data_IF_936923887119
#
_entry.id   IF_936923887119
#
_cell.length_a   1.000
_cell.length_b   1.000
_cell.length_c   1.000
_cell.angle_alpha   90.00
_cell.angle_beta   90.00
_cell.angle_gamma   90.00
#
_symmetry.space_group_name_H-M   'P 1'
#
loop_
_entity.id
_entity.type
_entity.pdbx_description
1 polymer ?
#
# COMPACT_ATOMS: atom_id res chain seq x y z
N UNK A 1 -13.51 4.49 29.07
CA UNK A 1 -14.55 4.80 30.30
C UNK A 1 -15.67 3.38 29.99
N UNK A 2 -15.98 2.68 30.60
CA UNK A 2 -17.24 1.65 30.89
C UNK A 2 -18.15 1.78 30.23
N UNK A 3 -18.18 0.69 28.82
CA UNK A 3 -19.39 0.74 27.97
C UNK A 3 -20.51 -0.06 28.78
N UNK A 4 -20.74 -0.92 29.89
CA UNK A 4 -21.38 -0.91 30.61
C UNK A 4 -22.37 0.18 31.41
N UNK A 5 -21.76 1.66 31.24
CA UNK A 5 -22.29 2.33 31.96
C UNK A 5 -23.38 3.11 31.02
N UNK A 6 -23.05 3.19 29.69
CA UNK A 6 -23.59 3.16 28.45
C UNK A 6 -25.00 2.67 28.17
N UNK A 7 -24.66 1.87 28.19
CA UNK A 7 -25.97 0.80 27.80
C UNK A 7 -26.86 0.64 28.92
N UNK A 8 -26.44 0.79 30.29
CA UNK A 8 -27.50 1.05 31.44
C UNK A 8 -28.48 2.31 31.16
N UNK A 9 -27.71 3.20 30.90
CA UNK A 9 -28.16 4.96 30.97
C UNK A 9 -29.24 4.34 29.47
N UNK A 10 -28.87 4.35 28.51
CA UNK A 10 -29.87 3.77 27.13
C UNK A 10 -30.99 2.91 27.77
N UNK A 11 -30.48 1.80 28.56
CA UNK A 11 -31.77 0.92 28.75
C UNK A 11 -32.62 1.45 29.83
N UNK A 12 -31.94 2.08 30.99
CA UNK A 12 -33.15 3.51 31.72
C UNK A 12 -33.98 4.50 31.22
N UNK A 13 -33.56 4.76 30.13
CA UNK A 13 -34.18 5.80 28.99
C UNK A 13 -35.25 5.46 28.29
N UNK A 14 -34.83 4.11 27.68
CA UNK A 14 -35.99 3.62 26.63
C UNK A 14 -37.14 2.94 28.21
N UNK A 15 -36.57 2.12 29.20
CA UNK A 15 -37.70 2.24 29.97
C UNK A 15 -38.93 2.98 30.80
N UNK A 16 -38.03 4.52 30.95
CA UNK A 16 -38.81 5.79 31.23
C UNK A 16 -39.68 5.97 30.10
N UNK A 17 -39.40 5.78 28.41
CA UNK A 17 -39.94 6.13 27.46
C UNK A 17 -40.94 5.14 27.39
N UNK A 18 -40.91 4.41 27.94
CA UNK A 18 -42.07 2.85 27.17
C UNK A 18 -43.00 3.04 28.34
N UNK A 19 -42.72 3.40 29.85
CA UNK A 19 -43.55 3.88 30.92
C UNK A 19 -44.25 5.51 30.63
N UNK A 20 -43.48 6.35 30.20
CA UNK A 20 -44.81 7.40 29.61
C UNK A 20 -45.76 6.90 28.40
N UNK A 21 -44.81 5.38 27.53
CA UNK A 21 -45.95 5.12 26.50
C UNK A 21 -47.17 4.55 27.24
N UNK A 22 -47.18 4.37 28.22
CA UNK A 22 -47.79 3.24 28.66
C UNK A 22 -49.01 3.56 29.58
N UNK A 23 -48.38 5.29 30.21
CA UNK A 23 -49.23 5.40 31.15
C UNK A 23 -50.30 6.36 31.04
N UNK A 24 -50.64 7.24 29.99
CA UNK A 24 -52.29 7.32 29.98
C UNK A 24 -52.56 7.58 27.87
N UNK A 25 -52.70 6.43 27.37
CA UNK A 25 -53.50 6.32 26.51
C UNK A 25 -54.76 6.84 25.97
N UNK A 26 -55.56 7.97 27.29
CA UNK A 26 -57.03 7.89 26.92
C UNK A 26 -57.18 9.55 26.67
N UNK A 27 -56.41 10.43 26.98
CA UNK A 27 -56.87 11.84 27.08
C UNK A 27 -56.04 13.08 26.46
N UNK A 28 -54.95 12.81 25.43
CA UNK A 28 -54.28 14.06 25.17
C UNK A 28 -53.92 13.72 23.61
N UNK A 29 -54.66 14.26 22.71
CA UNK A 29 -53.86 14.24 21.14
C UNK A 29 -52.95 15.28 20.93
N UNK A 30 -52.79 16.43 22.54
CA UNK A 30 -51.88 17.35 22.32
C UNK A 30 -50.80 16.96 22.90
N UNK A 31 -50.48 16.09 23.54
CA UNK A 31 -49.34 15.89 24.00
C UNK A 31 -48.28 14.74 23.35
N UNK A 32 -48.55 14.04 22.45
CA UNK A 32 -48.32 13.47 20.75
C UNK A 32 -47.76 14.53 19.86
N UNK A 33 -48.38 15.45 19.69
CA UNK A 33 -47.59 16.42 18.94
C UNK A 33 -46.52 17.18 19.26
N UNK A 34 -46.37 16.84 20.65
CA UNK A 34 -44.97 17.79 20.87
C UNK A 34 -43.86 16.73 21.17
N UNK A 35 -44.43 15.71 21.49
CA UNK A 35 -43.34 14.68 22.21
C UNK A 35 -42.24 14.11 20.50
N UNK A 36 -43.44 14.15 19.53
CA UNK A 36 -42.79 13.30 18.04
C UNK A 36 -41.70 14.71 18.02
N UNK A 37 -41.46 15.52 17.84
CA UNK A 37 -40.45 16.41 17.37
C UNK A 37 -39.17 16.66 18.19
N UNK A 38 -39.43 16.36 19.90
CA UNK A 38 -38.25 16.34 20.75
C UNK A 38 -37.66 14.84 20.62
N UNK A 39 -38.57 13.29 20.43
CA UNK A 39 -37.80 12.46 20.11
C UNK A 39 -37.11 12.11 18.50
N UNK A 40 -37.29 13.07 17.99
CA UNK A 40 -37.06 13.16 16.44
C UNK A 40 -35.61 14.32 16.80
N UNK A 41 -35.61 14.96 17.36
CA UNK A 41 -34.54 15.93 17.59
C UNK A 41 -33.39 15.49 18.56
N UNK A 42 -33.90 14.35 19.54
CA UNK A 42 -32.89 13.60 20.25
C UNK A 42 -32.36 12.43 20.06
N UNK A 43 -32.71 12.13 18.67
CA UNK A 43 -32.31 11.23 17.41
C UNK A 43 -31.21 12.03 16.53
N UNK A 44 -31.41 12.91 16.29
CA UNK A 44 -30.66 14.25 15.50
C UNK A 44 -29.61 14.76 16.35
N UNK A 45 -29.50 14.39 17.70
CA UNK A 45 -28.43 15.27 18.36
C UNK A 45 -27.86 14.01 18.82
N UNK A 46 -28.01 12.81 18.94
CA UNK A 46 -27.74 11.48 19.22
C UNK A 46 -26.43 11.28 17.63
N UNK A 47 -27.58 11.32 16.82
CA UNK A 47 -26.77 11.12 14.96
C UNK A 47 -25.34 12.25 14.78
N UNK A 48 -25.61 13.76 15.83
CA UNK A 48 -24.54 14.23 15.39
C UNK A 48 -23.60 14.50 16.60
N UNK A 49 -23.60 13.97 17.68
CA UNK A 49 -22.48 13.75 18.95
C UNK A 49 -22.21 12.42 18.78
N UNK A 50 -22.62 11.01 18.54
CA UNK A 50 -22.14 9.91 18.16
C UNK A 50 -20.90 9.76 16.75
N UNK A 51 -20.83 10.80 16.09
CA UNK A 51 -20.25 10.41 14.67
C UNK A 51 -20.91 9.62 14.04
N UNK A 52 -20.92 10.09 12.46
CA UNK A 52 -21.23 9.52 11.72
C UNK A 52 -21.71 7.62 11.76
N UNK A 53 -22.59 7.11 11.54
CA UNK A 53 -23.17 5.73 11.73
C UNK A 53 -22.19 5.72 9.84
N UNK A 54 -21.64 5.94 9.74
CA UNK A 54 -20.80 5.54 8.62
C UNK A 54 -19.20 6.00 8.61
N UNK A 55 -18.56 6.16 9.96
CA UNK A 55 -17.44 5.92 10.55
C UNK A 55 -17.39 4.65 11.63
N UNK A 56 -18.45 4.24 12.02
CA UNK A 56 -18.41 3.08 12.43
C UNK A 56 -19.19 1.81 11.48
N UNK A 57 -19.94 2.24 10.38
CA UNK A 57 -19.76 0.89 9.29
C UNK A 57 -18.40 1.08 8.51
N UNK A 58 -17.56 1.88 8.78
CA UNK A 58 -15.82 2.17 7.98
C UNK A 58 -15.57 1.41 9.06
N UNK A 59 -15.48 1.81 10.20
CA UNK A 59 -14.21 1.01 11.18
C UNK A 59 -15.13 -0.73 11.44
N UNK A 60 -15.82 -0.77 11.65
CA UNK A 60 -16.33 -2.71 11.79
C UNK A 60 -15.99 -3.20 10.35
N UNK A 61 -16.29 -2.44 8.95
CA UNK A 61 -15.85 -3.12 7.69
C UNK A 61 -14.66 -3.28 7.68
N UNK A 62 -13.16 -1.69 7.98
CA UNK A 62 -11.98 -2.14 8.82
C UNK A 62 -11.48 -3.23 9.34
N UNK A 63 -11.62 -3.59 10.61
CA UNK A 63 -11.55 -4.55 11.65
C UNK A 63 -11.93 -5.74 10.92
N UNK A 64 -13.27 -6.27 10.28
CA UNK A 64 -13.42 -7.05 9.72
C UNK A 64 -12.29 -7.35 8.58
N UNK A 65 -12.29 -6.47 7.67
CA UNK A 65 -10.84 -6.70 6.39
C UNK A 65 -9.71 -7.04 7.34
N UNK A 66 -9.22 -6.46 8.19
CA UNK A 66 -8.03 -7.10 8.79
C UNK A 66 -7.70 -8.28 9.80
N UNK A 67 -9.27 -8.88 10.39
CA UNK A 67 -9.42 -9.69 10.80
C UNK A 67 -9.34 -10.87 9.77
N UNK A 68 -9.85 -10.64 8.72
CA UNK A 68 -9.72 -11.86 7.83
C UNK A 68 -8.60 -11.83 6.87
N UNK A 69 -7.83 -10.99 6.96
CA UNK A 69 -6.29 -10.76 6.05
C UNK A 69 -5.78 -11.62 6.93
N UNK A 70 -5.79 -11.27 8.25
CA UNK A 70 -4.68 -11.91 9.69
C UNK A 70 -5.23 -13.91 9.88
N UNK A 71 -6.23 -13.78 9.62
CA UNK A 71 -6.82 -15.41 9.38
C UNK A 71 -6.13 -16.05 8.00
N UNK A 72 -6.09 -14.96 6.94
CA UNK A 72 -6.00 -15.96 5.71
C UNK A 72 -4.42 -16.10 5.83
N UNK A 73 -3.48 -15.01 6.27
CA UNK A 73 -1.69 -14.85 6.97
C UNK A 73 -2.02 -16.45 7.30
N UNK A 74 -2.78 -16.22 8.60
CA UNK A 74 -2.66 -17.38 9.76
C UNK A 74 -2.67 -19.19 9.31
N UNK A 75 -3.38 -18.95 8.11
CA UNK A 75 -3.77 -20.17 7.72
C UNK A 75 -2.45 -20.49 6.15
N UNK A 76 -2.64 -19.57 5.65
CA UNK A 76 -1.40 -19.97 5.09
C UNK A 76 0.19 -20.22 5.50
N UNK A 77 -0.15 -21.78 5.33
CA UNK A 77 1.46 -22.61 5.46
C UNK A 77 2.77 -22.31 4.44
N UNK A 78 2.13 -22.13 3.61
CA UNK A 78 3.25 -21.97 2.29
C UNK A 78 3.49 -21.20 1.18
N UNK A 79 4.62 -20.06 1.18
CA UNK A 79 4.21 -19.09 -0.22
C UNK A 79 3.49 -19.12 -1.52
N UNK A 80 3.25 -20.73 -1.93
CA UNK A 80 3.11 -21.69 -2.76
C UNK A 80 1.14 -21.15 -2.57
N UNK A 81 0.85 -21.57 -1.25
CA UNK A 81 -0.52 -21.55 -1.32
C UNK A 81 -0.92 -20.02 -1.28
N UNK A 82 -0.74 -18.85 -1.03
CA UNK A 82 -0.46 -17.47 -0.77
C UNK A 82 -1.01 -17.42 -2.18
N UNK A 83 0.25 -17.78 -3.28
CA UNK A 83 0.38 -17.46 -5.17
C UNK A 83 -1.06 -17.87 -5.32
N UNK A 84 -1.82 -19.14 -5.39
CA UNK A 84 -2.53 -19.68 -5.66
C UNK A 84 -3.54 -19.39 -5.62
N UNK A 85 -4.01 -18.83 -4.03
CA UNK A 85 -4.95 -17.67 -3.67
C UNK A 85 -5.34 -16.31 -4.33
N UNK A 86 -3.61 -15.82 -4.52
CA UNK A 86 -3.78 -14.56 -4.88
C UNK A 86 -4.13 -14.54 -7.25
N UNK A 87 -3.60 -16.24 -7.33
CA UNK A 87 -3.63 -15.91 -8.53
C UNK A 87 -5.57 -16.34 -8.91
N UNK A 88 -6.19 -16.89 -8.36
CA UNK A 88 -7.54 -16.85 -8.30
C UNK A 88 -8.54 -15.98 -8.19
N UNK A 89 -7.96 -14.82 -7.15
CA UNK A 89 -8.56 -13.74 -6.90
C UNK A 89 -7.88 -12.91 -8.19
N UNK A 90 -6.99 -12.74 -9.09
CA UNK A 90 -6.51 -12.43 -10.29
C UNK A 90 -7.56 -12.80 -11.68
N UNK A 91 -8.33 -13.99 -11.17
CA UNK A 91 -9.43 -14.56 -12.41
C UNK A 91 -10.19 -13.53 -12.07
N UNK A 92 -11.17 -13.46 -11.06
CA UNK A 92 -12.32 -12.50 -10.89
C UNK A 92 -11.79 -11.07 -11.19
N UNK A 93 -10.81 -10.58 -11.24
CA UNK A 93 -10.17 -8.99 -11.30
C UNK A 93 -8.79 -8.92 -11.87
N UNK A 94 -8.92 -9.15 -13.33
CA UNK A 94 -7.87 -9.46 -14.11
C UNK A 94 -6.83 -8.42 -14.50
N UNK A 95 -7.44 -7.27 -13.97
CA UNK A 95 -7.21 -5.39 -14.35
C UNK A 95 -6.37 -5.15 -12.89
N UNK A 96 -6.50 -6.00 -11.72
CA UNK A 96 -6.28 -5.45 -10.52
C UNK A 96 -4.33 -5.16 -10.90
N UNK A 97 -4.10 -4.28 -11.16
CA UNK A 97 -2.43 -3.63 -11.24
C UNK A 97 -1.80 -4.40 -9.92
N UNK A 98 -2.50 -3.56 -8.49
CA UNK A 98 -1.85 -4.10 -7.13
C UNK A 98 -1.58 -5.19 -7.56
N UNK A 99 -2.84 -6.80 -7.59
CA UNK A 99 -2.69 -7.59 -7.62
C UNK A 99 -1.84 -8.57 -8.29
N UNK A 100 -1.66 -8.03 -9.72
CA UNK A 100 -0.24 -8.17 -10.24
C UNK A 100 0.95 -8.05 -9.59
N UNK A 101 0.99 -6.94 -8.98
CA UNK A 101 2.57 -6.42 -8.25
C UNK A 101 2.53 -7.38 -7.31
N UNK A 102 1.63 -7.18 -6.45
CA UNK A 102 1.52 -8.28 -5.06
C UNK A 102 2.27 -9.91 -5.48
N UNK A 103 1.56 -10.37 -6.78
CA UNK A 103 1.86 -11.43 -7.11
C UNK A 103 3.22 -11.74 -7.63
N UNK A 104 3.83 -10.59 -8.08
CA UNK A 104 5.54 -10.54 -8.68
C UNK A 104 6.30 -10.60 -7.36
N UNK A 105 6.08 -9.60 -6.47
CA UNK A 105 6.80 -9.65 -5.50
C UNK A 105 6.67 -11.13 -4.72
N UNK A 106 5.59 -11.68 -4.64
CA UNK A 106 5.65 -13.29 -3.82
C UNK A 106 6.43 -13.96 -4.49
N UNK A 107 6.50 -13.84 -5.61
CA UNK A 107 7.79 -14.81 -6.95
C UNK A 107 8.70 -14.44 -6.85
N UNK A 108 9.18 -13.64 -6.57
CA UNK A 108 10.50 -12.61 -6.56
C UNK A 108 11.15 -12.71 -5.04
N UNK A 109 10.00 -13.31 -4.23
CA UNK A 109 10.85 -13.32 -2.85
C UNK A 109 11.04 -14.81 -2.68
N UNK A 110 10.98 -15.83 -3.63
CA UNK A 110 10.87 -17.06 -4.00
C UNK A 110 12.09 -17.18 -5.22
N UNK A 111 12.70 -15.88 -5.27
CA UNK A 111 13.40 -16.28 -6.62
C UNK A 111 13.21 -16.70 -8.02
N UNK A 112 12.34 -16.69 -7.79
CA UNK A 112 10.77 -17.34 -9.35
C UNK A 112 10.59 -15.85 -10.39
N UNK A 113 12.44 -15.66 -10.69
CA UNK A 113 12.13 -14.23 -11.54
C UNK A 113 11.04 -14.14 -12.82
N UNK A 114 11.43 -15.80 -13.55
CA UNK A 114 10.71 -15.34 -14.87
C UNK A 114 9.08 -15.47 -14.80
N UNK A 115 8.34 -15.82 -13.65
CA UNK A 115 6.90 -15.35 -13.44
C UNK A 115 6.68 -14.33 -12.94
N UNK A 116 7.97 -13.69 -11.82
CA UNK A 116 7.88 -12.25 -11.55
C UNK A 116 7.87 -11.27 -12.47
N UNK A 117 8.86 -11.37 -13.30
CA UNK A 117 8.73 -10.52 -14.48
C UNK A 117 7.18 -10.35 -15.30
N UNK A 118 7.15 -12.06 -15.88
CA UNK A 118 5.64 -11.74 -15.88
C UNK A 118 4.59 -10.74 -15.29
N UNK A 119 4.22 -11.09 -13.79
CA UNK A 119 3.40 -10.54 -12.83
C UNK A 119 3.33 -9.03 -13.04
N UNK A 120 5.10 -8.60 -13.23
CA UNK A 120 5.11 -7.22 -12.45
C UNK A 120 4.83 -6.48 -14.23
N UNK A 121 5.37 -6.82 -15.17
CA UNK A 121 4.66 -6.56 -16.24
C UNK A 121 2.95 -6.19 -16.89
N UNK A 122 2.67 -7.28 -16.45
CA UNK A 122 1.19 -7.12 -16.23
C UNK A 122 0.53 -6.13 -15.25
N UNK A 123 1.48 -5.73 -13.88
CA UNK A 123 1.04 -4.34 -13.10
C UNK A 123 1.53 -3.76 -13.57
N UNK A 124 2.35 -3.29 -14.36
CA UNK A 124 3.04 -1.83 -15.13
C UNK A 124 2.19 -1.93 -16.70
N UNK A 125 1.68 -2.46 -17.25
CA UNK A 125 0.57 -2.68 -17.99
C UNK A 125 -0.62 -2.00 -17.68
N UNK A 126 -1.18 -2.11 -16.26
CA UNK A 126 -2.68 -1.74 -15.51
C UNK A 126 -1.89 0.00 -15.05
N UNK A 127 -1.07 0.17 -14.80
CA UNK A 127 -0.67 1.21 -13.89
C UNK A 127 1.08 1.49 -14.51
N UNK A 128 1.29 1.91 -15.50
CA UNK A 128 2.50 2.29 -15.82
C UNK A 128 3.24 3.64 -15.18
N UNK A 129 2.42 4.02 -14.27
CA UNK A 129 3.05 5.59 -13.66
C UNK A 129 3.57 4.92 -11.98
N UNK A 130 3.11 3.73 -11.81
CA UNK A 130 3.26 3.55 -10.51
C UNK A 130 5.36 3.12 -10.53
N UNK A 131 5.48 3.98 -10.07
CA UNK A 131 7.13 4.20 -9.17
C UNK A 131 7.55 2.80 -8.95
N UNK A 132 6.79 2.01 -7.74
CA UNK A 132 7.39 0.56 -7.48
C UNK A 132 7.13 -0.28 -8.33
N UNK A 133 6.22 -0.34 -8.82
CA UNK A 133 6.02 -1.23 -9.83
C UNK A 133 6.75 -1.35 -11.45
N UNK A 134 7.63 0.04 -11.73
CA UNK A 134 8.41 -0.07 -12.39
C UNK A 134 9.77 -0.40 -12.14
N UNK A 135 10.30 -0.03 -10.77
CA UNK A 135 11.61 -0.92 -10.30
C UNK A 135 11.72 -2.12 -9.81
N UNK A 136 10.63 -2.63 -9.61
CA UNK A 136 10.49 -3.83 -9.78
C UNK A 136 10.28 -4.73 -11.10
N UNK A 137 10.00 -4.20 -11.84
CA UNK A 137 9.48 -4.64 -12.98
C UNK A 137 10.87 -4.61 -14.15
N UNK A 138 11.70 -3.61 -13.96
CA UNK A 138 12.96 -3.37 -14.09
C UNK A 138 14.07 -4.19 -13.23
N UNK A 139 14.01 -4.55 -12.18
CA UNK A 139 14.62 -5.30 -11.27
C UNK A 139 14.67 -6.78 -11.76
N UNK A 140 13.53 -7.09 -12.30
CA UNK A 140 13.32 -8.73 -12.32
C UNK A 140 13.56 -8.74 -13.83
N UNK A 141 13.54 -7.53 -14.81
CA UNK A 141 14.26 -7.79 -16.00
C UNK A 141 15.60 -8.13 -16.02
N UNK A 142 16.31 -7.10 -15.51
CA UNK A 142 17.86 -7.57 -15.05
C UNK A 142 18.60 -8.72 -14.42
N UNK A 143 17.78 -9.28 -13.72
CA UNK A 143 17.83 -10.80 -12.89
C UNK A 143 17.91 -11.69 -14.26
N UNK A 144 16.73 -11.36 -15.01
CA UNK A 144 16.75 -12.38 -15.94
C UNK A 144 17.51 -12.65 -16.93
N UNK A 145 18.21 -11.06 -17.31
CA UNK A 145 18.77 -10.82 -18.47
C UNK A 145 20.88 -11.54 -17.66
N UNK A 146 21.22 -11.85 -16.34
CA UNK A 146 21.49 -12.34 -15.87
C UNK A 146 22.40 -11.09 -14.83
N UNK A 147 22.26 -9.98 -14.95
CA UNK A 147 22.55 -8.68 -14.40
C UNK A 147 23.33 -8.11 -15.46
N UNK A 148 22.97 -8.25 -16.71
CA UNK A 148 23.66 -7.57 -18.09
C UNK A 148 22.44 -6.41 -18.27
N UNK A 149 22.11 -5.35 -18.68
CA UNK A 149 21.35 -4.04 -18.66
C UNK A 149 21.30 -4.53 -20.63
N UNK A 150 20.05 -4.34 -20.86
CA UNK A 150 19.91 -3.72 -22.03
C UNK A 150 19.07 -2.53 -22.23
N UNK A 151 18.89 -2.26 -23.42
CA UNK A 151 17.43 -1.06 -23.84
C UNK A 151 16.60 -0.84 -23.16
N UNK A 152 16.18 -2.32 -22.96
CA UNK A 152 14.60 -2.13 -22.60
C UNK A 152 14.49 -1.77 -20.72
N UNK A 153 15.62 -2.37 -20.13
CA UNK A 153 15.86 -2.05 -18.92
C UNK A 153 16.46 -0.78 -18.87
N UNK A 154 17.22 -0.11 -19.64
CA UNK A 154 17.42 1.27 -19.33
C UNK A 154 16.47 2.37 -19.95
N UNK A 155 15.50 1.77 -20.63
CA UNK A 155 14.63 2.70 -21.04
C UNK A 155 13.26 2.55 -19.52
N UNK A 156 13.23 2.00 -18.67
CA UNK A 156 12.74 1.60 -17.59
C UNK A 156 13.44 2.85 -16.85
N UNK A 157 14.61 2.74 -16.57
CA UNK A 157 15.49 3.22 -15.44
C UNK A 157 15.37 5.17 -15.88
N UNK A 158 15.39 5.06 -17.20
CA UNK A 158 15.17 6.57 -17.86
C UNK A 158 13.69 7.12 -17.46
N UNK A 159 12.67 6.06 -18.02
CA UNK A 159 11.33 6.19 -17.74
C UNK A 159 11.10 6.95 -16.08
N UNK A 160 11.84 6.36 -15.32
CA UNK A 160 11.67 6.23 -13.33
C UNK A 160 12.33 7.73 -13.66
N UNK A 161 13.64 7.82 -13.83
CA UNK A 161 14.20 9.57 -13.82
C UNK A 161 13.86 10.41 -14.47
N UNK A 162 12.56 10.64 -15.60
CA UNK A 162 11.97 11.55 -15.80
C UNK A 162 11.07 12.23 -14.95
N UNK A 163 10.16 10.64 -14.30
CA UNK A 163 8.75 11.06 -13.67
C UNK A 163 9.42 11.67 -12.25
N UNK A 164 10.89 11.01 -11.90
CA UNK A 164 11.47 11.05 -10.27
C UNK A 164 12.85 11.29 -10.34
N UNK A 165 13.53 12.52 -11.01
CA UNK A 165 14.90 12.59 -11.00
C UNK A 165 15.95 12.11 -9.55
N UNK A 166 15.30 12.30 -8.64
CA UNK A 166 15.92 11.54 -7.49
C UNK A 166 15.85 10.19 -6.71
N UNK A 167 15.16 9.82 -7.97
CA UNK A 167 14.86 7.97 -7.64
C UNK A 167 16.28 7.07 -7.41
N UNK A 168 16.06 6.62 -6.13
CA UNK A 168 17.58 6.09 -5.91
C UNK A 168 17.53 4.53 -6.66
N UNK A 169 16.90 3.48 -6.53
CA UNK A 169 17.38 2.78 -7.42
C UNK A 169 17.61 2.87 -8.56
N UNK A 170 16.63 3.74 -9.77
CA UNK A 170 17.42 4.06 -11.18
C UNK A 170 18.96 4.56 -11.37
N UNK A 171 18.92 5.49 -10.41
CA UNK A 171 20.03 6.13 -10.16
C UNK A 171 21.03 5.12 -9.93
N UNK A 172 21.07 4.36 -9.06
CA UNK A 172 21.73 2.83 -8.73
C UNK A 172 22.13 1.93 -10.34
N UNK A 173 21.01 1.84 -10.61
CA UNK A 173 21.29 0.57 -11.46
C UNK A 173 21.36 1.42 -12.50
N UNK A 174 21.57 2.54 -13.02
CA UNK A 174 21.97 3.61 -14.15
C UNK A 174 23.71 3.65 -13.85
N UNK A 175 24.14 3.94 -12.67
CA UNK A 175 25.35 4.10 -12.67
C UNK A 175 26.28 2.48 -13.01
N UNK A 176 25.50 1.07 -12.17
CA UNK A 176 25.59 -0.15 -12.65
C UNK A 176 26.32 0.03 -14.40
N UNK A 177 25.09 0.26 -14.86
CA UNK A 177 25.26 0.21 -16.34
C UNK A 177 26.30 0.75 -16.76
N UNK A 178 26.66 2.25 -16.29
CA UNK A 178 27.70 2.60 -17.04
C UNK A 178 28.89 2.72 -16.74
N UNK A 179 28.81 2.21 -15.58
CA UNK A 179 30.04 1.22 -15.13
C UNK A 179 30.43 0.00 -15.45
N UNK A 180 30.13 -0.97 -15.97
CA UNK A 180 29.71 -1.93 -16.60
C UNK A 180 30.04 -1.64 -18.56
N UNK A 181 29.69 -0.46 -18.66
CA UNK A 181 29.85 -0.01 -20.04
C UNK A 181 31.12 0.65 -20.58
N UNK A 182 31.71 0.61 -19.06
CA UNK A 182 32.91 1.70 -19.30
C UNK A 182 33.10 3.27 -19.19
N UNK A 183 31.73 3.17 -18.96
CA UNK A 183 31.14 4.79 -19.28
C UNK A 183 31.63 5.30 -17.66
N UNK A 184 32.93 5.72 -17.12
CA UNK A 184 33.22 5.75 -15.94
C UNK A 184 32.78 6.92 -15.15
N UNK A 185 32.39 8.60 -16.22
CA UNK A 185 32.32 9.43 -15.98
C UNK A 185 31.15 9.42 -15.66
N UNK A 186 29.89 9.06 -16.41
CA UNK A 186 28.65 9.16 -16.14
C UNK A 186 27.96 8.14 -15.07
N UNK A 187 28.90 7.05 -14.76
CA UNK A 187 28.82 6.18 -13.58
C UNK A 187 28.84 6.85 -12.24
N UNK A 188 30.06 7.96 -12.27
CA UNK A 188 30.47 8.88 -11.05
C UNK A 188 29.47 9.88 -10.95
N UNK A 189 28.77 10.38 -12.04
CA UNK A 189 27.49 11.76 -11.90
C UNK A 189 26.27 11.03 -11.20
N UNK A 190 25.68 9.69 -11.58
CA UNK A 190 24.74 8.99 -11.05
C UNK A 190 25.36 8.33 -9.60
N UNK A 191 26.47 8.19 -9.32
CA UNK A 191 26.56 7.72 -7.73
C UNK A 191 26.64 9.05 -6.91
N UNK A 192 27.17 10.08 -7.50
CA UNK A 192 27.12 11.01 -6.90
C UNK A 192 25.67 11.71 -6.14
N UNK A 193 25.11 11.96 -8.16
CA UNK A 193 23.66 11.83 -7.58
C UNK A 193 22.97 11.35 -6.19
N UNK A 194 23.10 9.99 -5.92
CA UNK A 194 22.58 8.73 -5.35
C UNK A 194 23.26 9.31 -3.82
N UNK A 195 24.55 9.17 -4.20
CA UNK A 195 24.86 9.81 -2.89
C UNK A 195 24.64 10.82 -2.07
N UNK A 196 23.98 12.26 -2.58
CA UNK A 196 23.38 13.61 -2.02
C UNK A 196 21.98 12.94 -1.60
N UNK A 197 21.25 11.74 -1.32
CA UNK A 197 20.25 11.52 -1.32
C UNK A 197 20.30 10.37 0.04
N UNK A 198 21.07 9.92 0.14
CA UNK A 198 21.06 8.90 1.54
C UNK A 198 22.24 10.04 2.98
N UNK A 199 22.30 9.05 3.50
CA UNK A 199 22.61 9.67 5.28
C UNK A 199 24.43 9.84 5.05
N UNK A 200 24.80 10.82 5.57
CA UNK A 200 26.53 10.98 5.22
C UNK A 200 27.36 9.88 6.09
N UNK A 201 26.59 9.46 7.14
CA UNK A 201 27.21 8.67 7.37
C UNK A 201 27.19 7.11 7.52
N UNK A 202 25.70 6.55 6.79
CA UNK A 202 25.18 5.10 6.34
C UNK A 202 26.40 4.37 5.63
N UNK A 203 25.90 3.07 5.87
CA UNK A 203 26.31 2.04 5.74
C UNK A 203 26.67 2.28 3.82
N UNK A 204 25.49 2.59 3.25
CA UNK A 204 25.03 2.86 1.85
C UNK A 204 25.99 4.23 1.35
N UNK A 205 26.33 5.58 2.41
CA UNK A 205 26.65 6.54 1.60
C UNK A 205 28.30 6.06 1.97
N UNK A 206 28.78 5.20 2.56
CA UNK A 206 30.36 4.51 2.40
C UNK A 206 30.50 3.54 1.07
N UNK A 207 29.48 2.54 1.07
CA UNK A 207 29.43 1.71 -0.05
C UNK A 207 29.56 2.65 -1.77
N UNK A 208 28.63 3.88 -1.73
CA UNK A 208 28.43 4.62 -3.12
C UNK A 208 29.77 5.08 -3.41
N UNK A 209 30.65 5.83 -2.11
CA UNK A 209 31.92 6.44 -2.08
C UNK A 209 33.17 5.50 -2.39
N UNK A 210 33.08 4.33 -2.39
CA UNK A 210 33.55 3.14 -2.89
C UNK A 210 33.79 3.41 -4.11
N UNK A 211 32.57 3.01 -4.22
CA UNK A 211 32.09 2.72 -6.05
C UNK A 211 32.73 3.75 -6.75
N UNK A 212 32.62 5.05 -6.58
CA UNK A 212 33.08 6.48 -7.01
C UNK A 212 34.90 6.20 -7.17
N UNK A 213 35.45 6.20 -6.10
CA UNK A 213 36.60 5.69 -6.11
C UNK A 213 37.16 4.82 -7.21
N UNK A 214 36.49 4.07 -6.74
CA UNK A 214 36.68 2.75 -7.94
C UNK A 214 36.68 3.25 -9.29
N UNK A 215 35.73 3.46 -9.92
CA UNK A 215 35.25 4.13 -11.41
C UNK A 215 36.37 5.29 -11.42
N UNK A 216 36.69 6.02 -10.32
CA UNK A 216 37.77 7.28 -11.06
C UNK A 216 38.93 6.53 -11.20
N UNK A 217 39.34 5.61 -10.36
CA UNK A 217 40.73 4.84 -10.69
C UNK A 217 41.03 4.24 -12.18
N UNK A 218 39.83 4.29 -12.52
CA UNK A 218 39.52 3.04 -14.26
C UNK A 218 39.61 4.40 -15.38
N UNK A 219 38.79 5.31 -14.88
CA UNK A 219 39.14 6.83 -15.97
C UNK A 219 40.54 6.99 -16.10
N UNK A 220 41.24 6.48 -14.72
CA UNK A 220 42.53 7.67 -14.69
C UNK A 220 43.25 6.81 -15.73
N UNK A 221 43.29 5.85 -16.04
CA UNK A 221 44.62 4.72 -16.75
C UNK A 221 44.22 4.56 -18.12
#
# INVERSE_FOLDING_TARGET
MSEWLLVSYLGLILLLAILVMVYPLRQFKKTMLILSPMVMTAVVLAYWEWGSWFEWQQFVSQERNQQQIKQVLATIKSPDELIDKLKARLDDSPSSARGWYLLGRLYASQNRWPEANKAFSKAYQFQPKDEQTMVNFAESQLQLNGGKFNNSIRALCSNLLQANPQQPDALAMLAIDAYQSQNFQEAITYWQRLLALVPPKSRDALMIRKAISKAASQDSR
#
